data_IF_315038251337
#
_entry.id   IF_315038251337
#
_cell.length_a   1.000
_cell.length_b   1.000
_cell.length_c   1.000
_cell.angle_alpha   90.00
_cell.angle_beta   90.00
_cell.angle_gamma   90.00
#
_symmetry.space_group_name_H-M   'P 1'
#
loop_
_entity.id
_entity.type
_entity.pdbx_description
1 polymer ?
#
# COMPACT_ATOMS: atom_id res chain seq x y z
N UNK A 1 -53.67 1.97 -70.80
CA UNK A 1 -52.42 1.56 -70.55
C UNK A 1 -52.21 2.06 -68.91
N UNK A 2 -51.96 1.20 -67.94
CA UNK A 2 -51.67 2.03 -66.69
C UNK A 2 -49.85 1.78 -66.69
N UNK A 3 -48.97 2.57 -66.01
CA UNK A 3 -47.91 2.24 -65.90
C UNK A 3 -47.53 2.47 -64.36
N UNK A 4 -46.79 0.97 -64.14
CA UNK A 4 -46.60 1.02 -63.01
C UNK A 4 -45.16 1.28 -62.56
N UNK A 5 -44.95 2.31 -61.50
CA UNK A 5 -43.78 2.52 -61.21
C UNK A 5 -43.44 1.78 -59.98
N UNK A 6 -42.45 1.29 -60.27
CA UNK A 6 -41.73 0.66 -59.67
C UNK A 6 -40.92 1.45 -58.37
N UNK A 7 -40.56 1.66 -56.92
CA UNK A 7 -40.40 2.40 -56.18
C UNK A 7 -39.14 1.63 -55.70
N UNK A 8 -38.12 1.64 -56.33
CA UNK A 8 -37.15 0.75 -55.75
C UNK A 8 -36.52 1.33 -54.05
N UNK A 9 -37.15 1.10 -53.02
CA UNK A 9 -36.34 1.86 -51.94
C UNK A 9 -35.37 1.48 -51.54
N UNK A 10 -33.81 1.55 -52.50
CA UNK A 10 -32.95 1.85 -51.47
C UNK A 10 -32.61 1.81 -50.11
N UNK A 11 -32.69 0.99 -49.64
CA UNK A 11 -32.48 1.07 -48.29
C UNK A 11 -30.47 1.60 -48.02
N UNK A 12 -30.41 2.33 -47.66
CA UNK A 12 -29.03 2.75 -47.67
C UNK A 12 -28.49 1.62 -46.12
N UNK A 13 -28.61 1.14 -45.85
CA UNK A 13 -27.49 0.34 -45.07
C UNK A 13 -26.72 0.99 -44.48
N UNK A 14 -26.56 2.11 -43.60
CA UNK A 14 -25.47 2.58 -42.78
C UNK A 14 -24.64 1.92 -42.67
N UNK A 15 -23.84 1.23 -43.60
CA UNK A 15 -22.35 0.53 -43.59
C UNK A 15 -21.45 1.25 -42.33
N UNK A 16 -21.85 0.53 -41.12
CA UNK A 16 -21.06 0.93 -39.76
C UNK A 16 -19.61 1.12 -40.32
N UNK A 17 -18.78 1.68 -41.11
CA UNK A 17 -17.76 1.81 -41.51
C UNK A 17 -16.57 2.29 -40.09
N UNK A 18 -16.83 1.47 -38.98
CA UNK A 18 -16.02 1.97 -37.85
C UNK A 18 -15.43 0.95 -37.47
N UNK A 19 -13.96 1.06 -36.53
CA UNK A 19 -13.11 0.04 -36.70
C UNK A 19 -13.72 -1.11 -35.47
N UNK A 20 -14.47 -1.15 -34.76
CA UNK A 20 -15.18 -2.30 -33.86
C UNK A 20 -16.89 -1.84 -33.01
N UNK A 21 -17.23 -2.09 -34.83
CA UNK A 21 -18.87 -2.22 -34.67
C UNK A 21 -19.98 -2.50 -33.71
N UNK A 22 -19.43 -3.49 -32.98
CA UNK A 22 -19.58 -4.82 -32.05
C UNK A 22 -19.12 -4.32 -30.53
N UNK A 23 -17.61 -4.21 -30.16
CA UNK A 23 -17.33 -3.95 -29.59
C UNK A 23 -16.89 -2.97 -28.82
N UNK A 24 -16.48 -2.40 -27.47
CA UNK A 24 -15.72 -1.26 -27.19
C UNK A 24 -14.19 -1.09 -26.75
N UNK A 25 -13.62 -0.53 -27.19
CA UNK A 25 -12.11 0.14 -26.61
C UNK A 25 -11.69 0.16 -25.71
N UNK A 26 -10.40 0.05 -25.49
CA UNK A 26 -10.42 0.55 -24.02
C UNK A 26 -8.36 1.99 -24.27
N UNK A 27 -8.10 2.70 -24.02
CA UNK A 27 -6.99 3.38 -23.38
C UNK A 27 -6.87 3.97 -21.94
N UNK A 28 -6.02 2.95 -21.31
CA UNK A 28 -5.95 3.30 -20.02
C UNK A 28 -4.46 3.89 -19.77
N UNK A 29 -4.31 5.19 -19.09
CA UNK A 29 -3.09 6.18 -18.66
C UNK A 29 -2.94 6.07 -17.05
N UNK A 30 -1.72 5.51 -16.48
CA UNK A 30 -1.72 5.41 -15.20
C UNK A 30 -1.12 6.73 -14.76
N UNK A 31 -1.65 7.46 -13.79
CA UNK A 31 -1.17 8.33 -13.08
C UNK A 31 -0.80 8.57 -12.14
N UNK A 32 0.68 8.76 -12.10
CA UNK A 32 1.24 8.44 -10.32
C UNK A 32 1.39 9.91 -9.21
N UNK A 33 0.33 10.59 -10.17
CA UNK A 33 1.16 11.95 -8.80
C UNK A 33 0.80 11.69 -7.22
N UNK A 34 -0.26 11.29 -6.87
CA UNK A 34 -0.76 10.47 -5.36
C UNK A 34 0.75 9.47 -5.17
N UNK A 35 1.70 9.47 -5.65
CA UNK A 35 2.80 8.50 -4.97
C UNK A 35 3.46 9.49 -3.87
N UNK A 36 4.07 8.70 -2.86
CA UNK A 36 4.57 9.75 -1.89
C UNK A 36 6.24 10.10 -2.34
N UNK A 37 6.49 11.00 -1.96
CA UNK A 37 7.62 12.04 -1.72
C UNK A 37 8.79 10.96 -1.94
N UNK A 38 10.18 10.96 -2.91
CA UNK A 38 10.93 9.80 -3.20
C UNK A 38 10.77 8.58 -3.46
N UNK A 39 9.31 8.10 -3.59
CA UNK A 39 9.11 7.24 -4.37
C UNK A 39 9.52 7.45 -5.91
N UNK A 40 10.20 6.56 -6.75
CA UNK A 40 10.34 6.32 -7.97
C UNK A 40 8.94 6.05 -8.67
N UNK A 41 8.41 6.11 -9.76
CA UNK A 41 7.69 5.78 -11.04
C UNK A 41 7.90 3.90 -11.03
N UNK A 42 7.02 3.06 -10.58
CA UNK A 42 7.02 1.64 -11.23
C UNK A 42 7.44 1.94 -12.71
N UNK A 43 8.73 0.96 -13.02
CA UNK A 43 9.22 0.39 -14.51
C UNK A 43 7.99 -0.20 -15.32
N UNK A 44 6.83 -1.08 -14.91
CA UNK A 44 5.88 -1.46 -15.45
C UNK A 44 4.97 -1.73 -14.23
N UNK A 45 3.66 -1.77 -14.79
CA UNK A 45 2.56 -2.25 -14.11
C UNK A 45 1.20 -2.79 -15.78
N UNK A 46 0.43 -3.23 -14.92
CA UNK A 46 -0.18 -4.19 -15.30
C UNK A 46 -1.79 -3.93 -15.31
N UNK A 47 -2.41 -4.39 -16.49
CA UNK A 47 -3.96 -4.14 -16.42
C UNK A 47 -4.78 -5.42 -16.48
N UNK A 48 -5.54 -5.34 -15.70
CA UNK A 48 -6.65 -6.60 -16.04
C UNK A 48 -7.90 -5.74 -16.34
N UNK A 49 -9.06 -6.69 -17.41
CA UNK A 49 -10.29 -5.87 -17.21
C UNK A 49 -11.20 -7.47 -17.99
N UNK A 50 -12.08 -8.36 -17.17
CA UNK A 50 -12.94 -9.29 -17.88
C UNK A 50 -11.29 -10.59 -17.91
N UNK A 51 -11.31 -10.97 -19.10
CA UNK A 51 -10.06 -12.43 -19.11
C UNK A 51 -8.92 -11.96 -19.74
N UNK A 52 -8.94 -10.46 -20.15
CA UNK A 52 -7.77 -9.55 -20.67
C UNK A 52 -6.68 -9.86 -19.32
N UNK A 53 -5.64 -10.07 -19.61
CA UNK A 53 -4.43 -9.49 -18.98
C UNK A 53 -3.25 -8.56 -19.91
N UNK A 54 -2.99 -7.66 -19.57
CA UNK A 54 -1.77 -6.87 -19.92
C UNK A 54 -0.90 -5.98 -18.76
N UNK A 55 0.64 -6.15 -19.68
CA UNK A 55 1.62 -5.52 -19.05
C UNK A 55 2.33 -4.39 -19.87
N UNK A 56 2.26 -3.01 -19.35
CA UNK A 56 3.00 -1.87 -19.81
C UNK A 56 4.11 -1.27 -19.67
N UNK A 57 4.85 -0.82 -19.68
CA UNK A 57 6.13 -0.35 -19.53
C UNK A 57 5.71 1.36 -20.11
N UNK A 58 4.59 1.84 -20.60
CA UNK A 58 4.60 3.00 -20.93
C UNK A 58 3.42 3.53 -20.41
N UNK A 59 3.50 5.23 -20.24
CA UNK A 59 2.30 6.01 -19.49
C UNK A 59 0.81 5.67 -19.32
N UNK A 60 0.68 4.94 -21.17
CA UNK A 60 -0.34 4.74 -21.54
C UNK A 60 -0.16 3.06 -22.28
N UNK A 61 -1.56 2.45 -21.80
CA UNK A 61 -1.84 1.09 -22.21
C UNK A 61 -2.88 0.76 -23.06
N UNK A 62 -2.94 0.64 -24.75
CA UNK A 62 -3.83 0.60 -25.55
C UNK A 62 -4.02 -1.32 -26.03
N UNK A 63 -4.57 -1.85 -25.33
CA UNK A 63 -4.96 -3.52 -25.38
C UNK A 63 -4.93 -3.96 -27.12
N UNK A 64 -4.57 -4.38 -27.56
CA UNK A 64 -5.02 -4.67 -29.23
C UNK A 64 -6.27 -6.05 -28.87
N UNK A 65 -7.09 -5.92 -27.78
CA UNK A 65 -8.35 -6.92 -27.12
C UNK A 65 -9.06 -5.48 -27.05
N UNK A 66 -10.32 -6.53 -27.57
CA UNK A 66 -11.63 -5.33 -28.13
C UNK A 66 -13.19 -5.88 -27.16
N UNK A 67 -13.44 -5.04 -26.40
CA UNK A 67 -14.37 -5.64 -25.22
C UNK A 67 -15.98 -5.73 -25.13
N UNK A 68 -16.64 -6.71 -25.39
CA UNK A 68 -18.15 -7.05 -25.50
C UNK A 68 -18.95 -6.18 -24.79
N UNK A 69 -19.95 -5.82 -25.24
CA UNK A 69 -20.83 -4.91 -24.67
C UNK A 69 -21.19 -5.41 -23.13
N UNK A 70 -20.67 -4.69 -21.89
CA UNK A 70 -20.96 -5.02 -20.42
C UNK A 70 -20.32 -4.25 -19.34
N UNK A 71 -20.49 -4.82 -17.86
CA UNK A 71 -19.87 -4.33 -17.47
C UNK A 71 -18.81 -4.93 -16.61
N UNK A 72 -17.73 -4.33 -16.91
CA UNK A 72 -16.42 -5.11 -16.18
C UNK A 72 -15.80 -4.14 -15.23
N UNK A 73 -15.17 -5.23 -13.99
CA UNK A 73 -14.04 -4.45 -13.28
C UNK A 73 -12.61 -4.02 -14.16
N UNK A 74 -12.59 -2.87 -13.81
CA UNK A 74 -10.87 -2.49 -14.46
C UNK A 74 -9.85 -2.41 -13.31
N UNK A 75 -8.66 -3.63 -12.85
CA UNK A 75 -8.06 -3.78 -12.00
C UNK A 75 -6.37 -3.27 -12.78
N UNK A 76 -5.47 -2.35 -12.40
CA UNK A 76 -4.63 -1.45 -12.46
C UNK A 76 -3.69 -1.58 -11.24
N UNK A 77 -2.40 -2.40 -11.11
CA UNK A 77 -1.35 -2.54 -10.00
C UNK A 77 -0.08 -2.55 -11.01
N UNK A 78 0.70 -2.11 -10.04
CA UNK A 78 2.50 -2.66 -10.76
C UNK A 78 2.71 -3.64 -9.99
N UNK A 79 3.91 -4.38 -10.25
CA UNK A 79 4.56 -5.82 -9.93
C UNK A 79 5.28 -4.63 -8.80
N UNK A 80 4.94 -5.41 -7.34
CA UNK A 80 5.86 -5.03 -6.21
C UNK A 80 6.78 -6.29 -5.63
N UNK A 81 7.59 -6.10 -5.20
CA UNK A 81 8.83 -7.33 -4.69
C UNK A 81 8.40 -7.88 -3.03
N UNK A 82 7.85 -8.68 -3.33
CA UNK A 82 7.59 -9.91 -1.78
C UNK A 82 5.80 -9.37 -1.91
N UNK A 83 5.34 -9.09 -2.98
CA UNK A 83 3.80 -8.98 -3.20
C UNK A 83 3.14 -10.09 -4.78
N UNK A 84 1.98 -10.53 -4.16
CA UNK A 84 1.58 -11.50 -5.34
C UNK A 84 -0.07 -10.73 -5.55
N UNK A 85 -0.78 -10.65 -6.27
CA UNK A 85 -1.91 -10.19 -6.90
C UNK A 85 -2.62 -11.75 -7.56
N UNK A 86 -3.88 -12.20 -7.09
CA UNK A 86 -4.56 -12.76 -7.37
C UNK A 86 -6.18 -11.89 -7.47
N UNK A 87 -6.53 -11.73 -8.82
CA UNK A 87 -7.85 -10.99 -8.99
C UNK A 87 -7.71 -9.08 -8.47
N UNK A 88 -8.39 -9.01 -7.63
CA UNK A 88 -8.14 -7.53 -6.62
C UNK A 88 -7.46 -8.11 -5.14
N UNK A 89 -7.00 -9.09 -4.92
CA UNK A 89 -6.21 -9.04 -3.73
C UNK A 89 -4.92 -9.53 -3.69
N UNK A 90 -4.09 -8.33 -3.32
CA UNK A 90 -2.52 -8.44 -3.02
C UNK A 90 -2.41 -9.45 -1.62
N UNK A 91 -1.38 -9.91 -1.80
CA UNK A 91 -0.61 -10.70 -0.71
C UNK A 91 0.47 -10.57 -0.09
N UNK A 92 0.94 -10.10 0.93
CA UNK A 92 2.47 -10.45 0.84
C UNK A 92 3.17 -11.76 1.63
N UNK A 93 4.35 -11.90 0.83
CA UNK A 93 4.99 -13.09 1.22
C UNK A 93 5.12 -12.97 2.55
N UNK A 94 5.36 -14.67 2.99
CA UNK A 94 5.51 -14.80 4.03
C UNK A 94 7.36 -14.95 4.43
N UNK A 95 7.83 -14.15 5.69
CA UNK A 95 8.71 -14.25 6.26
C UNK A 95 8.73 -15.39 7.46
N UNK A 96 10.17 -15.80 7.36
CA UNK A 96 10.67 -16.40 8.94
C UNK A 96 11.07 -15.67 9.58
N UNK A 97 10.01 -15.74 10.67
CA UNK A 97 10.28 -15.05 11.98
C UNK A 97 11.28 -16.05 12.97
N UNK A 98 11.83 -15.04 13.63
CA UNK A 98 13.29 -15.18 14.90
C UNK A 98 12.34 -16.24 16.01
N UNK A 99 10.83 -15.81 16.16
CA UNK A 99 10.32 -16.57 17.29
C UNK A 99 9.87 -17.58 16.72
N UNK A 100 10.07 -18.81 17.75
CA UNK A 100 9.74 -19.99 17.58
C UNK A 100 8.15 -19.72 18.33
N UNK A 101 7.24 -20.27 17.31
CA UNK A 101 5.83 -19.83 17.54
C UNK A 101 5.06 -19.93 16.19
N UNK A 102 4.08 -20.50 16.56
CA UNK A 102 2.72 -20.26 15.42
C UNK A 102 2.32 -19.32 14.82
N UNK A 103 3.05 -18.20 15.01
CA UNK A 103 2.55 -16.59 14.56
C UNK A 103 3.28 -16.91 12.89
N UNK A 104 2.09 -16.29 12.12
CA UNK A 104 2.76 -15.82 10.79
C UNK A 104 3.47 -14.80 10.69
N UNK A 105 4.89 -14.66 10.22
CA UNK A 105 5.16 -13.25 9.87
C UNK A 105 5.11 -13.41 8.11
N UNK A 106 5.08 -11.80 8.11
CA UNK A 106 5.11 -11.19 6.34
C UNK A 106 6.56 -10.76 6.46
N UNK A 107 7.28 -10.33 5.07
CA UNK A 107 8.11 -9.60 4.87
C UNK A 107 7.87 -8.33 5.21
N UNK A 108 8.68 -7.76 5.81
CA UNK A 108 9.00 -6.58 6.34
C UNK A 108 9.40 -5.36 5.62
N UNK A 109 9.96 -5.65 4.19
CA UNK A 109 9.60 -4.87 3.74
C UNK A 109 9.50 -4.80 1.87
N UNK A 110 8.28 -4.79 2.20
CA UNK A 110 7.86 -5.67 0.12
C UNK A 110 7.83 -4.07 -0.26
N UNK A 111 8.11 -4.10 -1.66
CA UNK A 111 8.37 -3.45 -3.03
C UNK A 111 6.98 -2.09 -2.70
N UNK A 112 6.86 -0.78 -2.77
CA UNK A 112 6.01 -0.10 -3.18
C UNK A 112 5.04 -0.45 -4.34
N UNK A 113 3.67 -0.26 -3.53
CA UNK A 113 2.59 -1.40 -4.43
C UNK A 113 1.60 -0.26 -4.89
N UNK A 114 1.10 0.30 -6.01
CA UNK A 114 0.10 0.65 -6.19
C UNK A 114 -0.99 0.27 -7.10
N UNK A 115 -2.23 0.70 -6.42
CA UNK A 115 -3.40 0.26 -7.17
C UNK A 115 -4.52 1.32 -7.74
N UNK A 116 -5.52 0.41 -8.94
CA UNK A 116 -6.63 1.24 -9.35
C UNK A 116 -7.73 0.14 -9.72
N UNK A 117 -9.08 0.76 -9.45
CA UNK A 117 -9.85 -0.34 -9.69
C UNK A 117 -11.20 0.96 -10.49
N UNK A 118 -12.18 0.23 -11.47
CA UNK A 118 -13.34 1.62 -11.52
C UNK A 118 -14.01 0.09 -12.21
N UNK A 119 -15.01 0.57 -12.03
CA UNK A 119 -16.52 -0.38 -12.89
C UNK A 119 -16.87 0.09 -14.14
N UNK A 120 -16.34 -0.34 -15.09
CA UNK A 120 -16.43 0.13 -16.62
C UNK A 120 -17.80 -0.65 -17.60
N UNK A 121 -18.57 0.32 -18.38
CA UNK A 121 -19.53 -0.13 -18.74
C UNK A 121 -19.42 0.11 -20.22
N UNK A 122 -18.95 -1.45 -20.65
CA UNK A 122 -18.52 -0.50 -22.27
C UNK A 122 -20.08 -0.99 -23.30
N UNK A 123 -19.80 -0.12 -23.96
CA UNK A 123 -20.92 -0.24 -25.10
C UNK A 123 -20.22 -0.35 -26.86
N UNK A 124 -21.05 -1.06 -27.74
CA UNK A 124 -20.84 -1.02 -29.08
C UNK A 124 -20.15 0.17 -29.11
N UNK A 125 -19.02 0.32 -30.15
CA UNK A 125 -18.86 1.32 -31.45
C UNK A 125 -18.31 2.64 -30.31
N UNK A 126 -17.53 2.41 -28.79
CA UNK A 126 -16.98 3.19 -28.44
C UNK A 126 -15.53 3.30 -27.95
N UNK A 127 -15.09 4.06 -28.10
CA UNK A 127 -13.91 4.21 -27.04
C UNK A 127 -13.49 5.06 -25.83
N UNK A 128 -13.28 3.98 -24.87
CA UNK A 128 -13.08 4.53 -23.50
C UNK A 128 -11.26 5.18 -23.11
N UNK A 129 -10.88 6.13 -22.98
CA UNK A 129 -9.93 6.71 -22.75
C UNK A 129 -10.08 6.72 -21.08
N UNK A 130 -9.49 6.15 -20.39
CA UNK A 130 -9.22 5.95 -19.01
C UNK A 130 -8.25 6.50 -18.16
N UNK A 131 -8.36 7.34 -17.02
CA UNK A 131 -7.41 7.56 -16.35
C UNK A 131 -7.17 6.70 -14.99
N UNK A 132 -6.46 6.03 -14.85
CA UNK A 132 -5.90 5.14 -13.83
C UNK A 132 -5.28 5.95 -12.51
N UNK A 133 -5.92 6.66 -11.97
CA UNK A 133 -4.90 7.71 -10.55
C UNK A 133 -4.66 6.58 -9.56
N UNK A 134 -3.23 6.13 -9.73
CA UNK A 134 -2.81 5.26 -8.67
C UNK A 134 -2.67 5.45 -7.37
N UNK A 135 -3.65 4.37 -6.27
CA UNK A 135 -3.18 4.66 -5.22
C UNK A 135 -2.31 3.81 -4.46
N UNK A 136 -1.18 4.41 -3.82
CA UNK A 136 -0.34 3.77 -3.05
C UNK A 136 -0.96 3.18 -2.33
N UNK A 137 -0.45 1.51 -1.64
CA UNK A 137 -0.93 0.57 -1.11
C UNK A 137 0.08 -0.11 -0.04
N UNK A 138 1.03 0.77 -0.17
CA UNK A 138 2.56 0.40 1.06
C UNK A 138 2.97 1.63 1.83
N UNK A 139 2.60 1.49 3.25
CA UNK A 139 3.45 2.57 3.93
C UNK A 139 4.14 2.24 4.59
N UNK A 140 5.36 3.21 4.41
CA UNK A 140 6.32 2.98 5.68
C UNK A 140 5.95 3.22 7.31
N UNK A 141 6.70 2.39 8.18
CA UNK A 141 6.13 2.73 9.90
C UNK A 141 7.52 2.92 10.00
N UNK A 142 8.22 4.50 10.90
CA UNK A 142 9.01 4.15 11.21
C UNK A 142 8.72 4.38 13.02
N UNK A 143 9.36 3.77 13.73
CA UNK A 143 9.23 3.70 15.34
C UNK A 143 11.00 4.29 15.52
N UNK A 144 10.88 5.01 16.27
CA UNK A 144 11.97 5.56 17.50
C UNK A 144 11.67 5.85 18.92
N UNK A 145 12.70 5.14 19.25
CA UNK A 145 12.47 4.48 21.12
C UNK A 145 13.73 5.41 22.04
N UNK A 146 13.14 6.39 22.64
CA UNK A 146 14.19 6.57 24.10
C UNK A 146 14.17 5.55 24.96
N UNK A 147 15.27 5.05 25.13
CA UNK A 147 15.65 4.32 26.44
C UNK A 147 15.71 5.26 27.95
N UNK A 148 15.20 5.00 28.94
CA UNK A 148 14.87 5.97 30.30
C UNK A 148 15.49 4.72 31.27
N UNK A 149 15.91 5.36 32.21
CA UNK A 149 16.55 4.87 33.64
C UNK A 149 17.78 4.18 33.64
N UNK A 150 18.57 3.70 34.72
CA UNK A 150 20.18 3.39 34.76
C UNK A 150 20.65 1.98 33.79
N UNK A 151 19.70 1.28 33.52
CA UNK A 151 20.23 0.41 32.19
C UNK A 151 20.08 0.54 30.51
N UNK A 152 19.70 2.04 30.55
CA UNK A 152 19.58 2.15 29.24
C UNK A 152 20.53 2.20 28.47
N UNK A 153 21.95 2.81 29.08
CA UNK A 153 23.30 2.72 28.24
C UNK A 153 23.71 1.21 28.26
N UNK A 154 23.20 0.49 28.39
CA UNK A 154 23.56 -1.54 28.76
C UNK A 154 22.70 -2.12 27.54
N UNK A 155 21.85 -1.41 27.17
CA UNK A 155 21.14 -1.88 25.74
C UNK A 155 21.95 -2.33 24.82
N UNK A 156 22.38 -3.59 24.43
CA UNK A 156 22.65 -3.89 23.46
C UNK A 156 21.73 -4.42 22.12
N UNK A 157 20.63 -5.01 22.20
CA UNK A 157 19.66 -5.36 21.24
C UNK A 157 18.56 -4.98 21.40
N UNK A 158 17.10 -4.76 20.55
CA UNK A 158 16.07 -4.90 20.83
C UNK A 158 15.41 -5.55 19.60
N UNK A 159 14.98 -7.23 20.39
CA UNK A 159 14.19 -8.09 19.13
C UNK A 159 12.88 -7.79 19.45
N UNK A 160 12.31 -7.42 18.20
CA UNK A 160 10.53 -7.03 18.61
C UNK A 160 10.32 -7.43 17.26
N UNK A 161 8.52 -7.05 17.11
CA UNK A 161 7.91 -7.27 16.29
C UNK A 161 6.59 -6.75 16.74
N UNK A 162 5.98 -6.54 15.24
CA UNK A 162 4.32 -5.61 15.37
C UNK A 162 3.40 -6.74 15.18
N UNK A 163 2.89 -6.80 15.91
CA UNK A 163 1.26 -8.06 15.57
C UNK A 163 0.19 -7.23 14.78
N UNK A 164 -0.85 -7.90 14.28
CA UNK A 164 -1.50 -6.90 13.57
C UNK A 164 -1.02 -6.37 12.03
N UNK A 165 -0.05 -6.99 11.82
CA UNK A 165 0.24 -6.24 10.38
C UNK A 165 -0.59 -7.29 9.25
N UNK A 166 -1.30 -6.51 8.21
CA UNK A 166 -2.47 -7.05 7.29
C UNK A 166 -1.42 -8.00 6.05
N UNK A 167 -1.80 -8.95 6.16
CA UNK A 167 -1.01 -10.11 5.02
C UNK A 167 -1.58 -9.68 4.06
N UNK A 168 -3.00 -9.17 3.84
CA UNK A 168 -3.98 -9.26 2.77
C UNK A 168 -4.56 -7.93 2.67
N UNK A 169 -4.94 -7.64 1.05
CA UNK A 169 -5.54 -6.05 0.68
C UNK A 169 -6.41 -6.64 -0.36
N UNK A 170 -7.69 -6.78 -0.32
CA UNK A 170 -8.47 -6.65 -1.37
C UNK A 170 -8.49 -5.02 -1.59
N UNK A 171 -8.36 -4.89 -3.06
CA UNK A 171 -7.99 -3.28 -2.92
C UNK A 171 -9.32 -2.63 -4.01
N UNK A 172 -10.07 -3.48 -4.65
CA UNK A 172 -11.15 -2.97 -4.76
C UNK A 172 -11.99 -2.57 -3.75
N UNK A 173 -12.02 -3.53 -2.18
CA UNK A 173 -13.15 -3.05 -1.55
C UNK A 173 -11.84 -2.17 -0.51
N UNK A 174 -10.82 -1.87 -0.16
CA UNK A 174 -10.08 -1.49 0.32
C UNK A 174 -10.22 -2.37 1.67
N UNK A 175 -10.70 -3.48 2.13
CA UNK A 175 -10.56 -4.67 2.84
C UNK A 175 -9.03 -5.47 2.89
N UNK A 176 -8.62 -5.12 4.46
CA UNK A 176 -7.54 -5.76 4.76
C UNK A 176 -7.87 -7.12 5.97
N UNK A 177 -6.71 -8.00 5.57
CA UNK A 177 -7.10 -9.43 6.12
C UNK A 177 -6.12 -9.65 6.35
N UNK A 178 -5.96 -11.10 7.36
CA UNK A 178 -4.95 -11.98 7.57
C UNK A 178 -3.87 -11.44 8.28
N UNK A 179 -4.39 -11.18 9.63
CA UNK A 179 -3.34 -10.27 10.40
C UNK A 179 -2.14 -11.66 10.83
N UNK A 180 -1.56 -10.94 10.74
CA UNK A 180 -0.12 -11.46 10.79
C UNK A 180 1.08 -10.25 11.77
N UNK A 181 2.05 -11.25 12.13
CA UNK A 181 3.38 -10.50 12.75
C UNK A 181 4.68 -9.92 11.43
N UNK A 182 5.11 -8.92 11.66
CA UNK A 182 6.22 -8.27 11.12
C UNK A 182 7.29 -8.18 12.17
N UNK A 183 8.46 -8.39 12.03
CA UNK A 183 9.94 -8.24 12.77
C UNK A 183 10.06 -6.79 12.41
N UNK A 184 10.63 -6.05 13.67
CA UNK A 184 10.71 -4.60 14.03
C UNK A 184 12.32 -4.96 13.66
N UNK A 185 13.05 -4.61 12.93
CA UNK A 185 14.76 -4.36 13.04
C UNK A 185 15.41 -3.49 13.52
N UNK A 186 15.07 -2.57 14.94
CA UNK A 186 15.63 -2.24 15.75
C UNK A 186 17.34 -1.89 15.77
N UNK A 187 17.57 -0.88 15.17
CA UNK A 187 19.25 -0.44 15.29
C UNK A 187 19.25 0.91 15.97
N UNK A 188 20.45 0.70 16.57
CA UNK A 188 20.82 2.11 18.13
C UNK A 188 21.47 3.13 16.57
N UNK A 189 20.50 4.63 17.09
CA UNK A 189 21.34 5.79 16.45
C UNK A 189 22.71 6.37 17.36
N UNK A 190 23.72 6.63 16.42
CA UNK A 190 24.90 6.60 17.01
C UNK A 190 25.25 8.26 16.93
N UNK A 191 24.92 8.70 16.23
CA UNK A 191 25.50 10.36 15.85
C UNK A 191 23.71 11.11 15.37
N UNK A 192 23.62 12.57 15.42
CA UNK A 192 23.20 13.57 15.15
C UNK A 192 22.17 13.67 16.98
N UNK A 193 20.74 14.04 16.68
CA UNK A 193 20.40 14.83 17.63
C UNK A 193 19.21 13.43 18.34
N UNK A 194 19.23 12.51 17.75
CA UNK A 194 18.31 11.29 18.10
C UNK A 194 19.53 10.17 18.46
N UNK A 195 21.13 10.95 18.83
CA UNK A 195 22.03 9.86 18.96
C UNK A 195 21.74 9.06 20.23
N UNK A 196 21.92 7.66 20.27
CA UNK A 196 21.22 6.67 21.80
C UNK A 196 19.57 6.78 21.69
N UNK A 197 19.50 7.07 20.88
CA UNK A 197 17.90 6.31 20.83
C UNK A 197 17.86 5.26 19.60
N UNK A 198 16.84 3.93 19.37
CA UNK A 198 16.23 2.87 18.67
C UNK A 198 15.71 2.89 17.90
N UNK A 199 16.02 2.84 16.61
CA UNK A 199 14.67 3.07 15.33
C UNK A 199 14.76 1.76 14.41
N UNK A 200 13.56 1.09 14.33
CA UNK A 200 13.31 0.54 13.25
C UNK A 200 11.95 1.36 12.41
N UNK A 201 12.40 0.68 10.86
CA UNK A 201 11.76 1.00 9.57
C UNK A 201 11.45 -0.11 9.20
N UNK A 202 10.11 -0.18 8.95
CA UNK A 202 9.61 -1.34 8.18
C UNK A 202 8.37 -0.99 7.46
N UNK A 203 7.95 -1.42 6.11
CA UNK A 203 6.84 -1.47 5.44
C UNK A 203 5.46 -2.23 5.05
N UNK A 204 4.51 -1.53 5.59
CA UNK A 204 3.63 -2.10 5.46
C UNK A 204 2.32 -2.09 4.38
N UNK A 205 1.55 -3.41 4.06
CA UNK A 205 0.13 -3.13 3.68
C UNK A 205 -0.91 -2.56 3.91
N UNK A 206 -0.75 -2.61 5.02
CA UNK A 206 -1.63 -1.89 6.45
C UNK A 206 -1.93 -2.70 7.38
N UNK A 207 -2.39 -2.43 8.30
CA UNK A 207 -2.77 -3.06 9.70
C UNK A 207 -4.03 -3.31 10.14
N UNK A 208 -4.34 -4.53 10.68
CA UNK A 208 -5.58 -5.13 10.81
C UNK A 208 -6.17 -5.88 12.21
N UNK A 209 -7.06 -5.99 12.36
CA UNK A 209 -7.42 -6.78 13.85
C UNK A 209 -7.80 -5.57 14.48
N UNK A 210 -8.36 -6.09 15.65
CA UNK A 210 -8.61 -5.41 17.12
C UNK A 210 -7.51 -4.53 18.05
N UNK A 211 -5.85 -5.39 17.89
CA UNK A 211 -4.96 -4.70 18.72
C UNK A 211 -3.31 -4.81 17.33
N UNK A 212 -2.76 -3.56 17.67
CA UNK A 212 -1.31 -3.83 17.31
C UNK A 212 -0.51 -3.70 18.92
N UNK A 213 -0.19 -4.38 19.09
CA UNK A 213 1.01 -4.91 20.31
C UNK A 213 2.18 -5.06 19.57
N UNK A 214 3.40 -4.21 20.27
CA UNK A 214 4.74 -3.97 19.95
C UNK A 214 5.44 -4.81 20.82
N UNK A 215 5.62 -6.40 20.60
CA UNK A 215 6.02 -7.38 21.95
C UNK A 215 7.88 -7.31 21.40
N UNK A 216 8.28 -8.15 22.00
CA UNK A 216 9.96 -8.89 22.34
C UNK A 216 10.73 -8.62 23.33
N UNK A 217 11.95 -8.48 23.41
CA UNK A 217 12.94 -8.26 24.39
C UNK A 217 13.85 -7.61 23.91
N UNK A 218 14.27 -7.06 25.61
CA UNK A 218 15.15 -6.12 24.89
C UNK A 218 16.54 -7.01 25.92
N UNK A 219 17.91 -6.82 25.42
CA UNK A 219 19.06 -7.42 25.98
C UNK A 219 19.98 -6.61 26.06
N UNK A 220 20.84 -6.83 27.15
CA UNK A 220 21.76 -5.98 28.08
C UNK A 220 23.24 -6.72 27.95
N UNK A 221 23.85 -5.53 27.69
CA UNK A 221 25.62 -5.76 27.97
C UNK A 221 25.63 -7.09 28.96
N UNK A 222 26.65 -7.93 28.63
CA UNK A 222 26.84 -9.13 29.96
C UNK A 222 25.91 -9.62 30.62
N UNK A 223 24.73 -10.08 30.03
CA UNK A 223 23.47 -10.10 30.64
C UNK A 223 22.92 -9.66 31.62
N UNK A 224 23.11 -8.63 31.74
CA UNK A 224 23.04 -7.89 33.08
C UNK A 224 22.43 -6.60 33.23
N UNK A 225 21.18 -5.85 33.22
CA UNK A 225 19.89 -6.95 33.92
C UNK A 225 20.05 -8.30 32.73
N UNK A 226 19.07 -9.12 33.37
CA UNK A 226 18.91 -9.96 32.57
C UNK A 226 17.45 -9.08 31.32
N UNK A 227 17.26 -10.23 30.16
CA UNK A 227 16.54 -9.84 29.19
C UNK A 227 15.40 -9.47 29.76
N UNK A 228 14.93 -8.47 29.44
CA UNK A 228 13.56 -7.33 29.65
C UNK A 228 12.65 -7.89 28.70
N UNK A 229 11.12 -8.47 29.49
CA UNK A 229 10.02 -8.26 28.62
C UNK A 229 9.75 -6.68 27.70
N UNK A 230 9.70 -6.81 26.09
CA UNK A 230 8.74 -5.67 25.82
C UNK A 230 7.35 -6.03 25.31
N UNK A 231 6.64 -4.75 26.33
CA UNK A 231 5.39 -4.95 25.69
C UNK A 231 4.60 -3.58 25.49
N UNK A 232 4.10 -3.57 24.87
CA UNK A 232 3.28 -2.26 24.47
C UNK A 232 1.94 -2.41 23.52
N UNK A 233 1.19 -1.51 23.65
CA UNK A 233 -0.14 -1.69 22.67
C UNK A 233 -0.16 -0.02 21.91
N UNK A 234 0.09 -0.39 20.98
CA UNK A 234 0.61 1.06 19.62
C UNK A 234 -0.99 0.99 18.95
N UNK A 235 -2.28 0.58 19.48
CA UNK A 235 -3.19 0.27 18.36
C UNK A 235 -3.38 1.64 17.98
N UNK A 236 -3.75 2.40 19.19
CA UNK A 236 -4.45 4.17 18.76
C UNK A 236 -3.35 4.67 18.20
N UNK A 237 -2.47 4.66 18.44
CA UNK A 237 -0.86 5.62 17.61
C UNK A 237 -0.64 4.91 16.07
N UNK A 238 -1.45 3.93 15.57
CA UNK A 238 -1.86 3.39 14.61
C UNK A 238 -3.23 3.50 13.55
N UNK A 239 -4.06 3.89 14.13
CA UNK A 239 -5.60 4.18 13.88
C UNK A 239 -5.38 4.52 12.74
N UNK A 240 -4.84 5.21 12.58
CA UNK A 240 -5.00 6.22 10.89
C UNK A 240 -3.60 5.53 9.99
N UNK A 241 -3.42 4.35 10.65
CA UNK A 241 -2.33 3.65 9.27
C UNK A 241 -2.40 3.64 7.79
N UNK A 242 -3.95 3.05 8.03
CA UNK A 242 -4.44 2.84 6.51
C UNK A 242 -4.74 3.66 5.68
N UNK A 243 -5.11 5.06 6.22
CA UNK A 243 -5.36 5.88 5.80
C UNK A 243 -4.37 7.23 5.23
N UNK A 244 -3.99 8.03 4.03
CA UNK A 244 -2.90 8.96 4.11
C UNK A 244 -2.05 8.13 3.50
N UNK A 245 -1.60 6.71 2.87
CA UNK A 245 -0.23 5.98 2.95
C UNK A 245 0.85 6.47 1.95
N UNK A 246 0.36 8.14 1.44
CA UNK A 246 1.22 8.56 0.33
C UNK A 246 2.57 9.51 1.33
N UNK A 247 2.29 9.40 2.44
CA UNK A 247 3.21 9.48 3.50
C UNK A 247 3.52 8.46 5.16
N UNK A 248 5.15 8.55 4.74
CA UNK A 248 5.52 7.89 6.23
C UNK A 248 4.57 8.24 7.17
N UNK A 249 4.83 7.29 8.11
CA UNK A 249 4.16 7.36 9.46
C UNK A 249 5.50 7.43 10.90
N UNK A 250 5.87 8.01 11.50
CA UNK A 250 6.78 8.15 12.72
C UNK A 250 6.78 8.05 13.43
N UNK A 251 6.48 7.02 14.62
CA UNK A 251 5.91 7.12 16.19
C UNK A 251 6.90 7.12 16.58
N UNK A 252 7.39 8.27 18.03
CA UNK A 252 8.06 8.49 18.68
C UNK A 252 7.35 7.94 20.15
N UNK A 253 8.38 7.64 21.16
CA UNK A 253 8.19 6.96 22.23
C UNK A 253 9.27 6.95 23.35
N UNK A 254 9.19 6.75 24.77
CA UNK A 254 9.90 6.49 25.20
C UNK A 254 9.32 5.13 25.83
N UNK A 255 10.92 4.79 26.17
CA UNK A 255 10.92 3.18 26.88
C UNK A 255 11.44 2.95 28.28
N UNK A 256 9.98 2.71 29.01
CA UNK A 256 10.64 2.42 30.16
C UNK A 256 9.99 1.58 31.08
N UNK A 257 10.61 1.24 32.12
CA UNK A 257 10.41 0.08 32.93
C UNK A 257 8.88 -0.19 33.84
N UNK A 258 8.16 -1.18 33.93
CA UNK A 258 7.23 -1.64 34.51
C UNK A 258 7.00 -2.64 35.23
N UNK A 259 6.43 -2.77 35.98
CA UNK A 259 6.12 -4.35 36.90
C UNK A 259 6.23 -5.68 35.84
N UNK A 260 5.77 -5.49 35.15
CA UNK A 260 5.89 -6.59 33.48
C UNK A 260 6.74 -6.57 32.90
N UNK A 261 7.92 -5.60 32.77
CA UNK A 261 8.83 -5.76 32.10
C UNK A 261 8.76 -4.21 31.05
N UNK A 262 9.31 -4.01 29.73
CA UNK A 262 9.72 -2.56 29.34
C UNK A 262 8.06 -2.11 28.61
N UNK A 263 7.95 -1.08 28.54
CA UNK A 263 7.10 -0.42 27.44
C UNK A 263 7.40 0.58 26.80
N UNK A 264 6.60 0.82 25.90
CA UNK A 264 6.96 2.20 24.79
C UNK A 264 5.84 2.83 25.56
N UNK A 265 5.76 4.15 26.23
CA UNK A 265 4.90 5.10 27.01
C UNK A 265 5.09 6.25 25.45
N UNK A 266 3.79 7.15 25.49
CA UNK A 266 3.88 8.19 24.69
C UNK A 266 3.77 7.94 23.46
N UNK A 267 3.67 7.05 22.52
CA UNK A 267 3.49 6.62 21.79
C UNK A 267 2.47 7.71 20.66
N UNK A 268 3.13 8.37 20.27
CA UNK A 268 2.66 9.77 19.69
C UNK A 268 3.53 10.13 18.09
N UNK A 269 2.70 10.53 17.11
CA UNK A 269 2.80 10.93 15.95
C UNK A 269 4.12 12.43 15.98
N UNK A 270 5.20 12.19 15.99
CA UNK A 270 6.77 12.83 15.54
C UNK A 270 6.80 13.50 14.49
N UNK A 271 6.13 14.82 14.11
CA UNK A 271 6.70 14.91 12.73
C UNK A 271 5.22 15.28 11.67
N UNK A 272 4.27 16.33 12.77
CA UNK A 272 3.35 16.89 11.65
C UNK A 272 4.63 18.40 12.05
N UNK A 273 5.08 19.04 11.28
CA UNK A 273 5.58 20.39 10.80
C UNK A 273 4.31 20.85 9.56
N UNK A 274 3.45 21.33 10.18
CA UNK A 274 2.36 21.86 9.33
C UNK A 274 3.03 22.67 8.55
N UNK A 275 3.15 21.95 7.24
CA UNK A 275 3.77 23.30 5.86
C UNK A 275 2.47 24.03 5.61
N UNK A 276 2.50 25.25 5.94
CA UNK A 276 1.68 26.45 6.05
C UNK A 276 2.20 26.86 4.12
N UNK A 277 1.07 26.17 3.58
CA UNK A 277 1.01 26.46 2.09
C UNK A 277 1.11 28.05 1.89
N UNK A 278 2.18 28.41 1.37
CA UNK A 278 2.56 29.49 1.20
C UNK A 278 1.67 29.91 0.34
N UNK A 279 0.59 31.62 0.98
CA UNK A 279 -0.68 32.15 -0.08
C UNK A 279 -0.24 31.96 -0.96
N UNK A 280 -0.77 31.77 -2.02
CA UNK A 280 -0.32 31.92 -3.35
C UNK A 280 -1.35 33.19 -3.87
N UNK A 281 -1.20 34.35 -3.36
CA UNK A 281 -1.79 35.73 -4.00
C UNK A 281 -1.90 35.27 -5.45
N UNK A 282 -3.10 35.32 -5.87
CA UNK A 282 -3.49 35.33 -6.80
C UNK A 282 -4.50 36.45 -7.09
N UNK A 283 -3.58 37.62 -7.59
CA UNK A 283 -3.89 38.73 -8.59
C UNK A 283 -4.21 38.86 -9.85
N UNK A 284 -5.53 38.81 -9.86
CA UNK A 284 -6.05 39.13 -11.14
C UNK A 284 -6.70 38.01 -12.33
#
# INVERSE_FOLDING_TARGET
MAAAVLLSSCVKDTLYDTPHPDYGKIAVTADWSARGEGIDIPATWTVTMGDYTGTETSATHTPDHLFAPGSYTLAVWNPAEGITVNGTTATIAASTGTRAGTDAFVNNAPGWFFTYTEQVTIEKDKDYPLTAAMKQQVRELTLVVEPTGDAAGRITEIVAHLTGAARTLDFATDTYGAASNVVLPFTKITEGDDAGKWKATVRLLGVTGTEQLLTGEIRYADGNPTPTTLKSDITEALKGFNTGKGESLTLGGTLVETPEGMEVDGAEINGWEEVKGDDVNADL
#
